data_IF_264831270233
#
_entry.id   IF_264831270233
#
_cell.length_a   1.000
_cell.length_b   1.000
_cell.length_c   1.000
_cell.angle_alpha   90.00
_cell.angle_beta   90.00
_cell.angle_gamma   90.00
#
_symmetry.space_group_name_H-M   'P 1'
#
loop_
_entity.id
_entity.type
_entity.pdbx_description
1 polymer ?
#
# COMPACT_ATOMS: atom_id res chain seq x y z
N UNK A 1 -71.49 -41.01 8.01
CA UNK A 1 -72.79 -40.39 8.86
C UNK A 1 -72.35 -39.53 9.77
N UNK A 2 -72.62 -38.23 9.74
CA UNK A 2 -72.38 -37.59 11.06
C UNK A 2 -71.21 -37.37 11.74
N UNK A 3 -70.96 -36.33 12.53
CA UNK A 3 -71.65 -34.63 12.26
C UNK A 3 -70.44 -33.54 12.92
N UNK A 4 -70.81 -32.67 12.51
CA UNK A 4 -70.03 -31.13 13.50
C UNK A 4 -70.36 -31.70 15.03
N UNK A 5 -68.88 -30.73 15.76
CA UNK A 5 -68.69 -30.27 17.02
C UNK A 5 -67.30 -29.16 17.10
N UNK A 6 -67.34 -28.09 16.91
CA UNK A 6 -66.46 -27.37 17.12
C UNK A 6 -66.86 -27.06 18.72
N UNK A 7 -65.40 -27.03 19.61
CA UNK A 7 -65.08 -25.41 20.28
C UNK A 7 -63.52 -25.17 20.52
N UNK A 8 -63.72 -24.28 21.09
CA UNK A 8 -62.26 -23.39 20.31
C UNK A 8 -61.89 -23.22 21.93
N UNK A 9 -60.33 -23.30 22.32
CA UNK A 9 -59.64 -22.52 22.86
C UNK A 9 -58.27 -22.27 22.46
N UNK A 10 -58.35 -21.06 23.26
CA UNK A 10 -57.30 -19.87 22.94
C UNK A 10 -55.66 -20.65 22.45
N UNK A 11 -54.90 -19.65 21.52
CA UNK A 11 -53.80 -19.51 21.72
C UNK A 11 -53.17 -18.62 22.69
N UNK A 12 -52.45 -19.86 23.57
CA UNK A 12 -51.17 -18.85 24.09
C UNK A 12 -50.16 -18.83 23.68
N UNK A 13 -49.65 -18.06 23.32
CA UNK A 13 -48.33 -17.94 22.45
C UNK A 13 -47.04 -17.66 23.71
N UNK A 14 -47.01 -18.79 23.18
CA UNK A 14 -45.70 -19.29 23.79
C UNK A 14 -44.59 -19.20 23.15
N UNK A 15 -43.85 -17.72 23.20
CA UNK A 15 -42.50 -17.58 22.63
C UNK A 15 -41.77 -18.05 23.33
N UNK A 16 -40.80 -19.09 22.51
CA UNK A 16 -39.69 -20.10 23.92
C UNK A 16 -38.82 -18.30 23.73
N UNK A 17 -38.02 -18.34 24.35
CA UNK A 17 -36.55 -17.38 24.67
C UNK A 17 -35.79 -18.10 24.22
N UNK A 18 -35.18 -17.73 22.56
CA UNK A 18 -33.85 -17.91 22.21
C UNK A 18 -33.29 -17.69 23.25
N UNK A 19 -31.79 -18.18 24.27
CA UNK A 19 -31.56 -17.97 24.86
C UNK A 19 -30.19 -17.63 23.94
N UNK A 20 -30.51 -15.85 23.65
CA UNK A 20 -29.61 -15.16 23.40
C UNK A 20 -28.24 -14.91 24.03
N UNK A 21 -27.08 -15.87 23.97
CA UNK A 21 -25.85 -16.17 24.01
C UNK A 21 -25.66 -14.77 24.43
N UNK A 22 -25.42 -13.64 25.45
CA UNK A 22 -24.90 -12.72 25.41
C UNK A 22 -23.46 -12.78 25.23
N UNK A 23 -22.94 -12.46 24.44
CA UNK A 23 -21.24 -12.23 24.06
C UNK A 23 -20.84 -11.50 25.61
N UNK A 24 -19.31 -12.31 25.92
CA UNK A 24 -19.22 -11.01 27.33
C UNK A 24 -18.79 -9.83 26.98
N UNK A 25 -19.33 -9.32 28.06
CA UNK A 25 -19.02 -7.85 28.11
C UNK A 25 -17.17 -7.79 27.13
N UNK A 26 -17.43 -7.03 26.35
CA UNK A 26 -15.68 -6.25 25.68
C UNK A 26 -15.30 -5.57 26.50
N UNK A 27 -14.43 -5.95 27.25
CA UNK A 27 -13.61 -5.43 28.51
C UNK A 27 -13.18 -3.90 28.00
N UNK A 28 -13.47 -3.33 27.93
CA UNK A 28 -13.37 -1.32 28.29
C UNK A 28 -12.16 -1.32 29.22
N UNK A 29 -10.87 -2.05 29.28
CA UNK A 29 -10.03 -1.95 29.74
C UNK A 29 -8.77 -0.40 28.61
N UNK A 30 -9.62 0.72 29.46
CA UNK A 30 -8.78 1.74 28.78
C UNK A 30 -7.49 1.51 29.97
N UNK A 31 -6.23 0.66 28.66
CA UNK A 31 -5.23 -0.10 28.85
C UNK A 31 -4.36 2.42 29.17
N UNK A 32 -4.64 2.50 30.56
CA UNK A 32 -3.87 3.87 30.67
C UNK A 32 -2.49 3.49 29.77
N UNK A 33 -2.15 3.99 29.16
CA UNK A 33 -0.36 4.56 28.29
C UNK A 33 0.30 5.57 29.48
N UNK A 34 0.39 4.75 30.40
CA UNK A 34 2.02 5.25 30.84
C UNK A 34 2.85 4.79 30.34
N UNK A 35 3.50 5.46 29.09
CA UNK A 35 4.53 5.54 28.03
C UNK A 35 4.60 6.46 27.12
N UNK A 36 4.68 7.83 27.06
CA UNK A 36 5.12 8.72 26.12
C UNK A 36 4.03 9.34 25.36
N UNK A 37 4.24 11.03 25.68
CA UNK A 37 3.55 12.14 24.84
C UNK A 37 4.02 11.44 23.49
N UNK A 38 4.87 10.85 23.09
CA UNK A 38 5.34 11.03 21.63
C UNK A 38 4.60 9.89 20.21
N UNK A 39 3.38 9.27 20.70
CA UNK A 39 3.56 8.37 19.85
C UNK A 39 2.48 9.27 18.37
N UNK A 40 2.38 10.03 18.61
CA UNK A 40 1.78 11.24 17.60
C UNK A 40 2.87 11.88 16.94
N UNK A 41 3.81 11.56 16.88
CA UNK A 41 5.22 12.48 15.86
C UNK A 41 6.16 11.99 15.37
N UNK A 42 5.89 10.52 14.95
CA UNK A 42 6.54 9.65 13.77
C UNK A 42 6.19 9.99 12.44
N UNK A 43 6.75 10.85 11.69
CA UNK A 43 6.37 11.37 10.50
C UNK A 43 7.58 9.96 9.79
N UNK A 44 7.84 8.93 10.42
CA UNK A 44 8.05 7.54 9.32
C UNK A 44 7.31 6.95 9.54
N UNK A 45 5.86 6.59 10.19
CA UNK A 45 4.93 6.24 10.07
C UNK A 45 4.03 6.43 8.78
N UNK A 46 4.56 7.36 8.18
CA UNK A 46 4.01 7.95 6.80
C UNK A 46 4.48 7.49 6.24
N UNK A 47 4.91 6.81 4.80
CA UNK A 47 6.12 6.00 4.21
C UNK A 47 5.12 5.61 3.20
N UNK A 48 5.98 5.77 1.79
CA UNK A 48 5.70 5.02 0.53
C UNK A 48 6.52 3.77 0.54
N UNK A 49 6.64 2.21 0.30
CA UNK A 49 7.13 1.45 0.40
C UNK A 49 6.90 0.83 -1.09
N UNK A 50 7.55 0.70 -2.08
CA UNK A 50 7.69 0.44 -3.42
C UNK A 50 8.84 -1.22 -3.19
N UNK A 51 8.10 -2.12 -3.54
CA UNK A 51 8.46 -3.70 -4.18
C UNK A 51 8.68 -3.51 -6.15
N UNK A 52 9.50 -3.23 -6.38
CA UNK A 52 9.47 -3.57 -7.91
C UNK A 52 10.25 -4.99 -8.62
N UNK A 53 8.99 -5.69 -8.93
CA UNK A 53 9.39 -7.04 -9.85
C UNK A 53 9.55 -6.52 -11.24
N UNK A 54 10.64 -6.92 -11.64
CA UNK A 54 11.14 -6.71 -12.89
C UNK A 54 11.00 -8.09 -13.94
N UNK A 55 10.43 -8.77 -14.06
CA UNK A 55 9.93 -10.44 -14.77
C UNK A 55 10.98 -10.34 -16.09
N UNK A 56 10.60 -9.78 -16.94
CA UNK A 56 11.08 -10.57 -18.43
C UNK A 56 11.19 -9.35 -19.23
N UNK A 57 12.61 -9.04 -19.55
CA UNK A 57 13.12 -7.83 -21.02
C UNK A 57 14.70 -8.46 -21.00
N UNK A 58 15.11 -7.70 -22.31
CA UNK A 58 16.46 -8.05 -22.70
C UNK A 58 17.17 -6.63 -22.05
N UNK A 59 16.68 -5.32 -21.52
CA UNK A 59 16.86 -4.28 -21.72
C UNK A 59 17.61 -4.14 -20.02
N UNK A 60 18.55 -3.49 -19.62
CA UNK A 60 18.88 -3.29 -18.07
C UNK A 60 17.86 -1.94 -18.28
N UNK A 61 16.99 -2.15 -16.54
CA UNK A 61 16.41 -0.84 -16.67
C UNK A 61 16.83 0.49 -14.96
N UNK A 62 16.82 1.20 -15.30
CA UNK A 62 17.89 2.35 -14.21
C UNK A 62 17.20 3.20 -13.41
N UNK A 63 17.03 3.74 -12.54
CA UNK A 63 16.54 4.93 -11.85
C UNK A 63 16.96 6.30 -11.96
N UNK A 64 16.36 7.44 -12.48
CA UNK A 64 17.15 8.73 -12.46
C UNK A 64 16.09 9.69 -11.99
N UNK A 65 16.68 11.06 -11.99
CA UNK A 65 15.48 12.28 -11.44
C UNK A 65 14.99 12.20 -9.96
N UNK A 66 15.23 11.48 -9.51
CA UNK A 66 14.68 10.93 -8.29
C UNK A 66 14.97 11.69 -6.97
N UNK A 67 13.81 12.65 -7.02
CA UNK A 67 14.00 13.83 -5.24
C UNK A 67 12.11 13.34 -4.88
N UNK A 68 12.82 14.18 -3.41
CA UNK A 68 11.59 14.06 -2.49
C UNK A 68 11.64 15.42 -2.34
N UNK A 69 10.08 16.15 -2.44
CA UNK A 69 9.78 17.46 -1.87
C UNK A 69 9.82 17.06 -0.07
N UNK A 70 9.29 15.87 0.67
CA UNK A 70 9.11 15.99 2.11
C UNK A 70 9.73 14.42 2.31
N UNK A 71 10.59 14.54 3.85
CA UNK A 71 10.50 12.93 4.16
C UNK A 71 12.02 12.66 3.60
N UNK A 72 12.22 11.80 3.58
CA UNK A 72 13.64 11.16 3.45
C UNK A 72 13.59 9.50 3.33
N UNK A 73 14.56 8.97 2.41
CA UNK A 73 14.79 7.76 1.78
C UNK A 73 15.26 6.87 2.87
N UNK A 74 14.78 5.64 2.90
CA UNK A 74 14.92 4.83 3.91
C UNK A 74 15.00 3.74 3.41
N UNK A 75 15.82 2.33 4.25
CA UNK A 75 16.20 1.06 3.96
C UNK A 75 15.12 -0.06 3.46
N UNK A 76 13.95 0.74 4.51
CA UNK A 76 12.77 -0.22 4.45
C UNK A 76 11.58 0.39 5.34
N UNK A 77 10.24 -0.22 5.29
CA UNK A 77 9.20 0.18 5.77
C UNK A 77 9.71 -0.50 7.43
N UNK A 78 10.57 -1.70 7.32
CA UNK A 78 10.67 -1.48 8.89
C UNK A 78 12.13 -1.66 9.13
N UNK A 79 12.82 -0.67 8.72
CA UNK A 79 14.17 -0.13 9.10
C UNK A 79 14.21 1.06 8.21
N UNK A 80 13.86 2.31 9.10
CA UNK A 80 13.85 3.94 8.59
C UNK A 80 15.04 4.72 8.75
N UNK A 81 16.18 3.54 8.83
CA UNK A 81 17.67 4.34 8.92
C UNK A 81 17.67 4.62 7.09
N UNK A 82 18.00 6.59 7.32
CA UNK A 82 18.52 7.24 6.11
C UNK A 82 19.38 6.98 5.43
N UNK A 83 18.96 6.68 4.38
CA UNK A 83 19.70 6.47 2.90
C UNK A 83 19.70 7.39 1.91
N UNK A 84 20.65 7.16 1.16
CA UNK A 84 21.01 7.91 -0.32
C UNK A 84 19.85 7.90 -1.34
N UNK A 85 19.47 9.04 -1.54
CA UNK A 85 18.46 8.76 -3.41
C UNK A 85 18.47 7.55 -4.24
N UNK A 86 17.40 6.68 -4.77
CA UNK A 86 18.19 5.72 -5.15
C UNK A 86 18.24 5.72 -6.87
N UNK A 87 18.48 7.53 -6.97
CA UNK A 87 19.19 7.28 -8.09
C UNK A 87 20.57 6.61 -8.70
N UNK A 88 20.59 5.90 -9.83
CA UNK A 88 21.78 4.97 -10.35
C UNK A 88 21.22 3.31 -9.50
N UNK A 89 19.78 3.42 -9.59
CA UNK A 89 19.37 1.55 -8.61
C UNK A 89 19.12 1.27 -10.04
N UNK A 90 20.12 -0.16 -10.25
CA UNK A 90 19.90 -0.59 -11.93
C UNK A 90 19.45 -1.82 -11.78
N UNK A 91 18.52 -2.37 -12.38
CA UNK A 91 17.23 -3.27 -12.27
C UNK A 91 17.65 -4.36 -13.74
N UNK A 92 17.79 -5.80 -13.55
CA UNK A 92 17.58 -6.73 -14.41
C UNK A 92 16.36 -7.49 -14.59
N UNK A 93 15.92 -7.97 -15.38
CA UNK A 93 15.12 -9.20 -15.93
C UNK A 93 15.32 -10.19 -14.68
N UNK A 94 14.10 -10.50 -14.17
CA UNK A 94 13.64 -11.76 -12.59
C UNK A 94 14.83 -10.95 -11.81
N UNK A 95 14.21 -9.81 -11.69
CA UNK A 95 14.74 -8.87 -10.08
C UNK A 95 13.99 -8.07 -8.91
N UNK A 96 14.19 -7.96 -8.28
CA UNK A 96 13.52 -8.07 -7.18
C UNK A 96 13.87 -6.61 -6.53
N UNK A 97 13.43 -4.99 -6.54
CA UNK A 97 14.17 -3.87 -6.32
C UNK A 97 13.13 -3.26 -4.85
N UNK A 98 13.92 -2.61 -4.54
CA UNK A 98 12.87 -1.94 -2.99
C UNK A 98 13.76 -0.20 -3.45
N UNK A 99 12.40 0.36 -3.20
CA UNK A 99 12.16 2.06 -3.14
C UNK A 99 11.96 2.03 -2.04
N UNK A 100 12.22 3.00 -0.58
CA UNK A 100 11.43 3.62 0.41
C UNK A 100 11.59 4.83 0.82
N UNK A 101 10.14 5.79 1.08
CA UNK A 101 10.54 6.64 1.64
C UNK A 101 9.67 6.94 2.60
N UNK A 102 9.51 7.81 4.01
CA UNK A 102 9.35 8.18 5.36
C UNK A 102 9.48 9.24 5.45
N UNK A 103 8.32 10.07 6.24
CA UNK A 103 8.63 10.94 6.70
C UNK A 103 9.21 11.26 7.56
N UNK A 104 10.13 12.04 7.79
CA UNK A 104 11.37 12.74 9.33
C UNK A 104 11.16 12.44 10.57
N UNK A 105 12.03 11.49 11.25
CA UNK A 105 12.18 11.47 12.61
C UNK A 105 11.61 12.23 13.10
N UNK A 106 10.61 12.18 14.29
CA UNK A 106 10.45 12.78 15.21
C UNK A 106 9.20 14.78 14.84
N UNK A 107 8.99 14.51 13.45
CA UNK A 107 8.38 15.22 12.85
C UNK A 107 7.28 15.25 12.04
N UNK A 108 6.28 15.99 12.28
CA UNK A 108 4.66 15.76 11.88
C UNK A 108 4.60 16.10 10.48
N UNK A 109 5.51 15.38 9.38
CA UNK A 109 5.96 14.98 8.33
C UNK A 109 5.46 13.74 7.42
N UNK A 110 4.73 13.71 6.03
CA UNK A 110 4.95 12.80 4.94
C UNK A 110 6.12 13.04 4.58
N UNK A 111 5.83 12.26 3.13
CA UNK A 111 6.44 12.07 2.13
C UNK A 111 6.29 12.47 0.73
N UNK A 112 6.74 13.08 0.24
CA UNK A 112 6.25 13.67 -1.47
C UNK A 112 7.63 13.29 -2.45
N UNK A 113 7.90 12.33 -3.31
CA UNK A 113 8.64 12.72 -3.93
C UNK A 113 8.54 11.42 -5.69
N UNK A 114 9.26 11.61 -5.86
CA UNK A 114 9.30 10.86 -7.42
C UNK A 114 10.49 10.67 -8.34
N UNK A 115 10.38 9.82 -9.23
CA UNK A 115 11.74 8.89 -10.08
C UNK A 115 11.17 8.78 -11.48
N UNK A 116 12.22 8.37 -12.31
CA UNK A 116 12.20 8.08 -13.80
C UNK A 116 12.68 6.85 -13.55
N UNK A 117 12.24 5.95 -14.56
CA UNK A 117 12.81 4.38 -14.81
C UNK A 117 13.32 4.87 -16.40
N UNK A 118 14.75 4.72 -16.69
CA UNK A 118 15.03 4.60 -18.08
C UNK A 118 15.66 3.40 -18.18
N UNK A 119 15.19 2.41 -19.81
CA UNK A 119 16.24 1.39 -20.30
C UNK A 119 17.76 1.97 -20.78
N UNK A 120 18.36 1.22 -20.54
CA UNK A 120 19.77 1.05 -21.07
C UNK A 120 19.97 1.69 -22.30
N UNK A 121 19.04 1.44 -23.20
CA UNK A 121 19.29 2.22 -25.31
C UNK A 121 18.78 3.87 -24.95
N UNK A 122 18.36 4.31 -23.79
CA UNK A 122 18.71 5.68 -23.17
C UNK A 122 16.63 6.32 -23.19
N UNK A 123 15.61 5.22 -23.64
CA UNK A 123 14.74 5.93 -23.68
C UNK A 123 13.77 5.81 -21.93
N UNK A 124 12.70 6.83 -22.21
CA UNK A 124 12.45 6.95 -20.75
C UNK A 124 10.97 5.69 -20.39
N UNK A 125 10.99 4.92 -19.64
CA UNK A 125 10.22 3.58 -19.69
C UNK A 125 8.70 4.28 -19.01
N UNK A 126 9.21 4.69 -17.07
CA UNK A 126 8.43 5.11 -16.30
C UNK A 126 8.35 5.79 -15.49
N UNK A 127 7.41 6.66 -15.03
CA UNK A 127 7.54 7.63 -14.31
C UNK A 127 6.74 7.09 -12.82
N UNK A 128 7.13 7.22 -11.82
CA UNK A 128 6.42 7.18 -10.47
C UNK A 128 6.23 8.35 -9.42
N UNK A 129 5.05 8.80 -9.20
CA UNK A 129 5.09 9.83 -8.02
C UNK A 129 4.55 9.27 -6.99
N UNK A 130 4.32 9.58 -5.73
CA UNK A 130 4.00 9.72 -4.85
C UNK A 130 3.74 10.81 -3.70
N UNK A 131 2.75 11.26 -3.00
CA UNK A 131 2.25 12.17 -1.99
C UNK A 131 1.49 11.45 -0.67
N UNK A 132 2.22 11.21 0.29
CA UNK A 132 1.96 10.28 1.60
C UNK A 132 1.94 11.65 2.74
N UNK A 133 0.57 11.92 2.90
CA UNK A 133 0.18 13.25 3.49
C UNK A 133 0.54 12.74 5.46
N UNK A 134 1.10 13.43 6.25
CA UNK A 134 1.02 13.34 7.57
C UNK A 134 -0.57 12.69 8.59
N UNK A 135 -0.46 11.54 8.75
CA UNK A 135 -1.96 10.92 9.21
C UNK A 135 -2.99 11.23 8.45
N UNK A 136 -2.56 11.17 6.94
CA UNK A 136 -3.82 11.54 6.02
C UNK A 136 -3.67 10.18 5.22
N UNK A 137 -4.18 10.52 3.41
CA UNK A 137 -3.89 9.86 2.69
C UNK A 137 -3.21 9.86 1.86
N UNK A 138 -2.50 8.45 1.37
CA UNK A 138 -1.44 9.08 0.67
C UNK A 138 -1.77 8.49 -0.81
N UNK A 139 -1.72 9.73 -1.77
CA UNK A 139 -1.64 8.83 -3.76
C UNK A 139 -0.47 8.78 -3.92
N UNK A 140 -0.23 8.49 -5.34
CA UNK A 140 0.04 7.88 -5.81
C UNK A 140 -0.27 7.74 -7.45
N UNK A 141 0.62 7.74 -8.39
CA UNK A 141 0.69 7.24 -9.81
C UNK A 141 1.80 6.67 -10.57
N UNK A 142 1.68 6.07 -11.98
CA UNK A 142 2.39 5.52 -12.76
C UNK A 142 2.09 6.10 -13.60
N UNK A 143 3.27 6.12 -14.50
CA UNK A 143 2.67 6.15 -16.34
C UNK A 143 4.03 6.06 -16.53
N UNK A 144 3.33 4.99 -18.01
CA UNK A 144 4.34 4.02 -18.68
C UNK A 144 4.52 4.94 -20.06
N UNK A 145 5.75 4.88 -20.36
CA UNK A 145 6.01 6.21 -21.81
C UNK A 145 6.09 5.29 -22.85
N UNK A 146 7.07 4.20 -22.45
CA UNK A 146 7.90 3.24 -23.22
C UNK A 146 6.49 1.85 -23.90
N UNK A 147 6.08 1.96 -25.11
CA UNK A 147 5.11 0.63 -24.97
C UNK A 147 5.90 -0.56 -25.54
N UNK A 148 7.15 -0.96 -25.48
CA UNK A 148 7.71 -2.06 -25.12
C UNK A 148 7.54 -2.43 -23.75
N UNK A 149 6.79 -1.89 -22.83
CA UNK A 149 7.13 -2.31 -21.22
C UNK A 149 5.30 -2.04 -21.10
N UNK A 150 4.93 -3.09 -20.09
CA UNK A 150 3.99 -3.03 -19.35
C UNK A 150 4.53 -3.08 -17.93
N UNK A 151 3.91 -1.59 -17.38
CA UNK A 151 3.90 -1.84 -15.42
C UNK A 151 2.51 -2.02 -15.47
N UNK A 152 2.01 -2.99 -13.84
CA UNK A 152 1.04 -3.21 -13.51
C UNK A 152 1.22 -3.05 -11.96
N UNK A 153 0.14 -3.08 -11.48
CA UNK A 153 0.47 -2.49 -9.71
C UNK A 153 -0.93 -2.67 -8.68
N UNK A 154 -0.12 -3.29 -7.46
CA UNK A 154 -1.22 -3.27 -6.26
C UNK A 154 -0.67 -2.28 -5.38
N UNK A 155 -1.82 -1.71 -4.63
CA UNK A 155 -1.57 -0.64 -3.62
C UNK A 155 -2.59 -1.07 -2.13
N UNK A 156 -1.64 -1.16 -1.48
CA UNK A 156 -2.19 -1.37 -0.09
C UNK A 156 -1.80 -0.39 0.98
N UNK A 157 -2.98 0.17 1.75
CA UNK A 157 -3.07 1.25 2.67
C UNK A 157 -3.18 2.39 2.03
N UNK A 158 -3.50 3.52 3.13
CA UNK A 158 -3.74 5.27 3.21
C UNK A 158 -2.42 5.70 3.36
N UNK A 159 -2.11 6.04 4.65
CA UNK A 159 -1.05 6.56 5.29
C UNK A 159 0.38 5.59 5.33
N UNK A 160 0.08 4.73 5.01
CA UNK A 160 1.31 3.55 5.19
C UNK A 160 1.32 2.77 3.50
N UNK A 161 2.06 3.51 2.87
CA UNK A 161 1.52 3.19 1.13
C UNK A 161 2.30 1.80 0.72
N UNK A 162 2.04 0.96 0.88
CA UNK A 162 2.88 -0.20 0.21
C UNK A 162 2.33 -0.43 -1.41
N UNK A 163 3.22 -0.87 -2.20
CA UNK A 163 2.57 -0.78 -3.43
C UNK A 163 3.67 -2.12 -3.70
N UNK A 164 3.54 -2.48 -4.59
CA UNK A 164 4.17 -3.67 -5.43
C UNK A 164 3.67 -3.32 -7.16
N UNK A 165 4.80 -3.26 -7.61
CA UNK A 165 4.87 -2.45 -9.16
C UNK A 165 5.24 -3.97 -9.66
N UNK A 166 4.52 -4.34 -10.80
CA UNK A 166 5.75 -5.55 -12.06
C UNK A 166 5.81 -4.96 -13.16
N UNK A 167 6.99 -4.85 -13.61
CA UNK A 167 7.31 -4.32 -14.60
C UNK A 167 8.01 -5.63 -15.78
N UNK A 168 7.54 -5.47 -16.88
CA UNK A 168 7.70 -6.51 -17.98
C UNK A 168 7.44 -5.64 -19.42
N UNK A 169 8.71 -6.48 -20.08
CA UNK A 169 9.12 -6.37 -21.54
C UNK A 169 7.54 -7.33 -22.14
N UNK A 170 6.89 -6.13 -23.31
CA UNK A 170 6.14 -6.79 -24.01
C UNK A 170 6.67 -7.05 -25.26
N UNK A 171 7.11 -8.15 -26.01
CA UNK A 171 7.71 -8.30 -27.27
C UNK A 171 6.40 -7.32 -28.47
N UNK A 172 7.28 -6.54 -28.96
CA UNK A 172 6.51 -6.05 -29.92
C UNK A 172 6.51 -6.73 -31.20
N UNK A 173 5.61 -7.46 -31.54
CA UNK A 173 5.45 -7.92 -33.33
C UNK A 173 6.91 -6.85 -34.22
N UNK A 174 7.38 -8.12 -34.24
CA UNK A 174 8.17 -7.51 -35.13
C UNK A 174 7.35 -7.01 -36.33
N UNK A 175 7.64 -5.98 -36.16
CA UNK A 175 6.84 -4.63 -37.73
C UNK A 175 8.04 -5.17 -38.84
N UNK A 176 7.89 -6.41 -39.32
CA UNK A 176 8.28 -6.61 -40.48
C UNK A 176 8.31 -5.62 -41.88
#
# INVERSE_FOLDING_TARGET
MAKLGALVAFFSFLVAPLLARELPPVATHLNNATGDSHSKLKGEDNYFALVIYYTEGPLTLYVTNSWLGYGKWVRGKNDFTEIGSPNGLTMTAWGEYHITASGRSWSPTGTEGSFDVYSSDGQRVLYVYWDVVYAGMGEWKRTVFDSRFQATATRIGESHLDVTLVIKSVAGEAIA
#
